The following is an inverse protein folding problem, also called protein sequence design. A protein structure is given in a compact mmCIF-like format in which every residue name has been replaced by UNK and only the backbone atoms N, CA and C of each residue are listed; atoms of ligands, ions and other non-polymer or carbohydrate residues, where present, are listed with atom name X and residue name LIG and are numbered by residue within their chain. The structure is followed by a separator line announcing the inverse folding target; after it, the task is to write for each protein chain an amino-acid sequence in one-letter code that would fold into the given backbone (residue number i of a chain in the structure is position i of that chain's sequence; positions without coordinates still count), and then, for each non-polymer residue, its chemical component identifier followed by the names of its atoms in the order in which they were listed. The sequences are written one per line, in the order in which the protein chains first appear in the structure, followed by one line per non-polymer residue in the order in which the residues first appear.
data_IF_302210351312
#
_entry.id   IF_302210351312
#
_cell.length_a   1.000
_cell.length_b   1.000
_cell.length_c   1.000
_cell.angle_alpha   90.00
_cell.angle_beta   90.00
_cell.angle_gamma   90.00
#
_symmetry.space_group_name_H-M   'P 1'
#
loop_
_entity.id
_entity.type
_entity.pdbx_description
1 polymer ?
#
# COMPACT_ATOMS: atom_id res chain seq x y z
N UNK A 1 1.57 -13.19 -18.72
CA UNK A 1 2.16 -12.00 -17.82
C UNK A 1 1.19 -11.44 -16.67
N UNK A 2 2.29 -11.85 -15.72
CA UNK A 2 1.37 -11.71 -14.51
C UNK A 2 2.49 -10.94 -13.23
N UNK A 3 2.46 -10.24 -12.83
CA UNK A 3 3.54 -9.75 -11.56
C UNK A 3 2.58 -8.74 -11.08
N UNK A 4 3.71 -7.87 -9.89
CA UNK A 4 3.58 -6.47 -9.61
C UNK A 4 4.79 -5.78 -10.34
N UNK A 5 4.05 -4.41 -10.31
CA UNK A 5 5.28 -3.21 -11.12
C UNK A 5 5.19 -1.96 -9.86
N UNK A 6 6.70 -1.70 -9.82
CA UNK A 6 6.64 -0.22 -9.08
C UNK A 6 6.63 0.99 -10.00
N UNK A 7 5.52 1.58 -10.58
CA UNK A 7 4.97 2.97 -10.98
C UNK A 7 5.57 4.13 -10.21
N UNK A 8 6.34 5.17 -10.78
CA UNK A 8 5.83 6.34 -10.64
C UNK A 8 4.84 6.66 -11.03
N UNK A 9 3.97 7.46 -10.46
CA UNK A 9 2.91 8.71 -10.45
C UNK A 9 2.87 9.89 -10.70
N UNK A 10 2.93 10.61 -11.77
CA UNK A 10 3.38 12.06 -11.83
C UNK A 10 2.49 12.97 -11.30
N UNK A 11 3.18 14.02 -11.03
CA UNK A 11 1.99 15.15 -10.38
C UNK A 11 1.02 15.45 -11.85
N UNK A 12 -0.29 15.68 -11.27
CA UNK A 12 -1.30 16.19 -11.78
C UNK A 12 -2.35 15.19 -12.22
N UNK A 13 -1.67 13.55 -12.21
CA UNK A 13 -2.18 12.62 -12.87
C UNK A 13 -2.79 11.45 -11.85
N UNK A 14 -4.31 11.53 -12.11
CA UNK A 14 -5.04 10.10 -10.81
C UNK A 14 -4.38 9.12 -10.45
N UNK A 15 -4.66 8.32 -9.98
CA UNK A 15 -4.06 6.65 -9.66
C UNK A 15 -4.80 5.96 -10.59
N UNK A 16 -5.79 6.22 -10.90
CA UNK A 16 -6.57 5.41 -12.29
C UNK A 16 -6.19 6.39 -13.60
N UNK A 17 -5.48 7.25 -13.98
CA UNK A 17 -4.93 7.90 -15.47
C UNK A 17 -4.16 6.97 -15.57
N UNK A 18 -2.90 6.48 -14.34
CA UNK A 18 -1.73 5.30 -14.62
C UNK A 18 -2.26 4.39 -14.93
N UNK A 19 -2.90 3.51 -13.84
CA UNK A 19 -3.95 2.18 -14.54
C UNK A 19 -4.46 1.93 -15.78
N UNK A 20 -5.26 3.00 -16.98
CA UNK A 20 -5.24 3.51 -17.99
C UNK A 20 -4.42 3.46 -18.70
N UNK A 21 -3.48 4.14 -18.88
CA UNK A 21 -1.79 4.03 -19.24
C UNK A 21 -1.15 2.78 -19.32
N UNK A 22 -0.82 2.22 -18.37
CA UNK A 22 -0.75 0.62 -18.36
C UNK A 22 -1.47 -0.57 -18.98
N UNK A 23 -2.71 -0.35 -18.79
CA UNK A 23 -3.43 -1.26 -19.27
C UNK A 23 -3.57 -0.79 -21.37
N UNK A 24 -3.35 0.36 -21.69
CA UNK A 24 -3.08 0.50 -22.78
C UNK A 24 -1.81 0.23 -23.43
N UNK A 25 -0.27 0.14 -22.72
CA UNK A 25 0.84 0.30 -23.35
C UNK A 25 1.20 -1.65 -22.85
N UNK A 26 0.29 -2.25 -22.02
CA UNK A 26 0.97 -3.83 -21.94
C UNK A 26 -0.19 -4.27 -22.63
N UNK A 27 -1.23 -3.73 -23.24
CA UNK A 27 -2.53 -4.77 -23.92
C UNK A 27 -3.09 -5.62 -22.88
N UNK A 28 -3.60 -5.38 -21.44
CA UNK A 28 -3.71 -6.02 -20.58
C UNK A 28 -5.19 -5.01 -19.81
N UNK A 29 -6.46 -5.77 -19.95
CA UNK A 29 -7.81 -5.18 -18.98
C UNK A 29 -7.09 -5.30 -17.49
N UNK A 30 -6.70 -6.60 -17.18
CA UNK A 30 -6.57 -7.12 -15.47
C UNK A 30 -5.38 -6.23 -15.19
N UNK A 31 -5.24 -4.96 -14.67
CA UNK A 31 -4.49 -4.14 -14.06
C UNK A 31 -5.31 -3.10 -12.92
N UNK A 32 -4.56 -2.90 -11.98
CA UNK A 32 -5.00 -2.32 -10.62
C UNK A 32 -3.43 -2.03 -9.68
N UNK A 33 -4.10 -0.89 -8.73
CA UNK A 33 -2.93 -0.71 -7.99
C UNK A 33 -3.60 -1.30 -6.30
N UNK A 34 -2.18 -1.38 -5.49
CA UNK A 34 -2.43 -1.06 -4.11
C UNK A 34 -1.73 0.41 -3.75
N UNK A 35 -3.26 0.90 -3.01
CA UNK A 35 -2.92 2.23 -2.45
C UNK A 35 -3.09 3.69 -3.52
N UNK A 36 -4.08 4.00 -2.94
CA UNK A 36 -4.30 5.67 -4.13
C UNK A 36 -3.38 6.46 -3.75
N UNK A 37 -2.74 7.34 -4.66
CA UNK A 37 -1.85 8.61 -4.43
C UNK A 37 -3.23 9.71 -5.10
N UNK A 38 -3.15 10.89 -4.14
CA UNK A 38 -3.87 11.88 -4.65
C UNK A 38 -3.45 12.34 -6.15
N UNK A 39 -4.10 12.88 -6.18
CA UNK A 39 -3.89 13.89 -7.78
C UNK A 39 -2.26 14.60 -7.80
N UNK A 40 -2.36 15.61 -6.07
CA UNK A 40 -1.22 16.36 -6.81
C UNK A 40 -0.58 15.99 -6.16
N UNK A 41 -0.26 14.60 -5.46
CA UNK A 41 0.92 14.22 -5.01
C UNK A 41 1.70 13.64 -5.97
N UNK A 42 3.05 13.19 -6.28
CA UNK A 42 3.71 11.73 -6.61
C UNK A 42 4.19 11.04 -5.91
N UNK A 43 4.55 9.69 -7.15
CA UNK A 43 5.82 9.10 -6.51
C UNK A 43 5.79 7.63 -6.91
N UNK A 44 5.55 6.73 -5.61
CA UNK A 44 5.73 5.43 -5.75
C UNK A 44 4.05 4.61 -5.75
N UNK A 45 3.57 3.74 -6.89
CA UNK A 45 2.45 3.27 -6.83
C UNK A 45 2.82 1.93 -7.17
N UNK A 46 2.26 1.10 -6.21
CA UNK A 46 2.10 -0.68 -6.69
C UNK A 46 1.27 -0.85 -7.68
N UNK A 47 1.83 -1.65 -8.21
CA UNK A 47 0.48 -2.18 -9.74
C UNK A 47 0.96 -3.64 -9.57
N UNK A 48 -0.25 -4.26 -9.97
CA UNK A 48 -0.75 -5.63 -9.84
C UNK A 48 -1.07 -5.85 -11.58
N UNK A 49 -0.30 -6.48 -12.25
CA UNK A 49 -0.58 -6.97 -13.73
C UNK A 49 -1.04 -8.30 -13.77
N UNK A 50 -2.45 -9.07 -14.68
CA UNK A 50 -3.48 -10.33 -14.43
C UNK A 50 -3.72 -10.59 -13.09
N UNK A 51 -3.54 -12.12 -13.30
CA UNK A 51 -4.33 -12.60 -11.87
C UNK A 51 -3.12 -11.98 -10.45
N UNK A 52 -2.35 -11.32 -10.53
CA UNK A 52 -1.57 -10.74 -9.47
C UNK A 52 -2.03 -9.59 -9.04
N UNK A 53 -3.15 -8.97 -9.48
CA UNK A 53 -3.85 -8.06 -8.97
C UNK A 53 -4.93 -8.41 -8.07
N UNK A 54 -5.00 -9.75 -8.00
CA UNK A 54 -5.70 -10.18 -6.60
C UNK A 54 -4.51 -10.42 -5.22
N UNK A 55 -3.39 -9.85 -5.36
CA UNK A 55 -2.66 -9.88 -3.99
C UNK A 55 -2.30 -8.47 -3.62
N UNK A 56 -2.72 -7.78 -4.36
CA UNK A 56 -2.49 -6.32 -4.03
C UNK A 56 -3.15 -5.81 -2.27
N UNK A 57 -3.72 -6.83 -1.92
CA UNK A 57 -4.20 -6.46 -0.62
C UNK A 57 -2.93 -6.54 0.54
N UNK A 58 -2.03 -7.42 0.20
CA UNK A 58 -0.66 -7.43 1.30
C UNK A 58 0.14 -6.12 1.00
N UNK A 59 -0.34 -5.75 -0.01
CA UNK A 59 0.35 -4.63 -0.48
C UNK A 59 0.34 -3.04 0.17
N UNK A 60 -0.89 -3.35 0.19
CA UNK A 60 -2.10 -1.84 1.19
C UNK A 60 -1.66 -1.93 2.45
N UNK A 61 -1.06 -3.05 3.23
CA UNK A 61 -0.67 -2.53 4.36
C UNK A 61 0.38 -2.32 4.53
N UNK A 62 0.99 -2.61 3.88
CA UNK A 62 2.99 -1.65 3.69
C UNK A 62 3.30 -0.66 4.25
N UNK A 63 4.13 -0.22 5.20
CA UNK A 63 4.50 1.18 5.76
C UNK A 63 4.67 1.75 4.35
N UNK A 64 4.49 2.92 4.70
CA UNK A 64 4.58 3.77 3.31
C UNK A 64 5.72 5.03 4.06
N UNK A 65 6.96 5.80 3.09
CA UNK A 65 7.36 6.93 3.08
C UNK A 65 7.07 8.21 2.29
N UNK A 66 6.95 8.83 3.07
CA UNK A 66 6.76 10.55 2.04
C UNK A 66 7.81 11.41 2.45
N UNK A 67 7.98 12.52 1.27
CA UNK A 67 8.21 13.65 1.32
C UNK A 67 7.01 14.24 1.17
N UNK A 68 7.12 15.50 2.37
CA UNK A 68 6.07 16.44 2.24
C UNK A 68 6.46 17.71 2.28
N UNK A 69 5.95 18.78 1.60
CA UNK A 69 6.18 20.36 1.92
C UNK A 69 4.41 20.89 1.67
N UNK A 70 4.45 21.66 3.17
CA UNK A 70 3.16 22.48 3.62
C UNK A 70 3.72 23.89 4.05
N UNK A 71 2.32 24.61 3.87
CA UNK A 71 2.56 26.21 3.69
C UNK A 71 1.64 26.66 5.38
N UNK A 72 2.37 26.92 6.12
CA UNK A 72 1.58 27.45 7.99
C UNK A 72 0.62 28.37 7.46
N UNK A 73 -0.26 28.38 8.00
CA UNK A 73 -1.50 30.15 7.81
C UNK A 73 -2.18 30.13 6.55
N UNK A 74 -2.53 28.85 6.21
CA UNK A 74 -3.39 28.77 4.71
C UNK A 74 -3.95 27.68 5.06
N UNK A 75 -5.26 27.48 4.88
CA UNK A 75 -6.45 26.31 5.34
C UNK A 75 -7.41 26.18 3.82
N UNK A 76 -6.99 24.99 3.01
CA UNK A 76 -8.03 24.98 2.03
C UNK A 76 -8.97 24.10 2.11
N UNK A 77 -10.19 23.73 1.38
CA UNK A 77 -11.18 22.90 1.67
C UNK A 77 -10.81 21.36 1.71
N UNK A 78 -9.95 21.03 0.97
CA UNK A 78 -8.88 19.84 0.48
C UNK A 78 -8.01 19.59 1.33
N UNK A 79 -7.49 20.45 2.27
CA UNK A 79 -6.04 20.04 2.81
C UNK A 79 -4.77 20.11 2.55
N UNK A 80 -5.09 20.41 0.82
CA UNK A 80 -3.48 20.73 -0.13
C UNK A 80 -4.15 22.34 -0.98
N UNK A 81 -2.93 22.26 -1.93
CA UNK A 81 -3.06 23.37 -2.33
C UNK A 81 -4.11 23.53 -4.21
N UNK A 82 -4.67 22.35 -4.03
CA UNK A 82 -5.28 22.00 -5.07
C UNK A 82 -7.20 22.73 -4.68
N UNK A 83 -7.49 22.99 -2.96
CA UNK A 83 -8.77 23.34 -2.77
C UNK A 83 -8.98 24.42 -2.59
N UNK A 84 -9.73 25.54 -2.75
CA UNK A 84 -10.35 26.93 -2.76
C UNK A 84 -9.70 27.09 -0.86
N UNK A 85 -9.43 28.09 -0.88
CA UNK A 85 -8.74 28.78 0.48
C UNK A 85 -10.07 28.95 1.20
N UNK A 86 -9.73 28.89 2.39
CA UNK A 86 -10.69 29.02 3.38
C UNK A 86 -10.72 29.99 4.52
N UNK A 87 -9.67 29.64 4.79
CA UNK A 87 -8.88 30.66 5.99
C UNK A 87 -7.07 30.89 5.60
N UNK A 88 -6.95 32.38 6.17
CA UNK A 88 -5.58 32.87 5.79
C UNK A 88 -5.33 33.56 7.59
N UNK A 89 -4.01 33.25 8.14
CA UNK A 89 -3.37 33.45 9.07
C UNK A 89 -2.28 33.52 9.28
N UNK A 90 -1.74 34.70 10.51
CA UNK A 90 -0.55 34.64 10.43
C UNK A 90 0.24 33.54 11.36
N UNK A 91 1.05 33.15 11.16
CA UNK A 91 1.96 32.06 12.17
C UNK A 91 3.01 32.55 12.78
N UNK A 92 2.42 33.08 14.02
CA UNK A 92 3.59 33.71 14.97
C UNK A 92 4.71 32.90 15.53
N UNK A 93 4.74 31.42 15.19
CA UNK A 93 5.89 30.52 15.88
C UNK A 93 6.77 30.36 15.60
N UNK A 94 7.90 30.67 16.39
CA UNK A 94 9.41 30.28 16.22
C UNK A 94 9.44 29.00 15.82
N UNK A 95 10.77 28.60 15.09
CA UNK A 95 11.10 27.43 14.47
C UNK A 95 11.12 26.38 15.16
N UNK A 96 11.56 26.58 16.86
CA UNK A 96 12.01 25.93 17.50
C UNK A 96 10.67 24.88 17.76
N UNK A 97 9.66 26.26 18.24
CA UNK A 97 8.42 25.76 18.22
C UNK A 97 7.76 24.64 17.23
N UNK A 98 8.10 25.30 15.88
CA UNK A 98 7.43 24.46 14.58
C UNK A 98 7.99 22.99 14.82
N UNK A 99 9.32 22.66 15.17
CA UNK A 99 9.70 21.80 15.16
C UNK A 99 9.51 20.69 16.25
N UNK A 100 9.19 21.59 17.41
CA UNK A 100 8.86 20.96 18.34
C UNK A 100 7.41 20.19 18.19
N UNK A 101 6.89 21.03 17.63
CA UNK A 101 5.31 20.29 17.55
C UNK A 101 5.15 19.34 16.17
N UNK A 102 6.36 19.50 15.27
CA UNK A 102 5.80 17.97 13.87
C UNK A 102 6.55 17.14 14.83
N UNK A 103 7.59 17.29 15.72
CA UNK A 103 8.00 16.10 16.21
C UNK A 103 6.83 15.08 17.28
N UNK A 104 5.96 15.58 17.69
CA UNK A 104 5.31 15.75 19.16
C UNK A 104 3.91 14.90 18.57
N UNK A 105 4.36 14.83 17.10
CA UNK A 105 3.34 13.47 16.65
C UNK A 105 4.03 12.11 16.20
N UNK A 106 5.20 12.18 16.17
CA UNK A 106 6.02 10.78 16.29
C UNK A 106 5.36 9.62 17.66
N UNK A 107 4.88 8.72 16.81
CA UNK A 107 4.08 7.64 17.75
C UNK A 107 2.40 7.95 16.99
N UNK A 108 1.58 6.97 18.29
CA UNK A 108 0.22 6.55 18.06
C UNK A 108 -0.95 7.91 18.02
N UNK A 109 -1.44 8.60 17.10
CA UNK A 109 -2.51 9.21 17.63
C UNK A 109 -3.95 9.10 16.55
N UNK A 110 -4.65 9.35 17.17
CA UNK A 110 -6.30 9.17 16.31
C UNK A 110 -6.24 10.85 15.07
N UNK A 111 -6.06 10.29 14.33
CA UNK A 111 -6.36 10.96 13.08
C UNK A 111 -7.48 11.06 12.13
N UNK A 112 -8.36 12.26 12.12
CA UNK A 112 -9.55 12.19 11.19
C UNK A 112 -8.87 11.91 9.71
N UNK A 113 -10.03 10.84 8.86
CA UNK A 113 -9.79 11.20 7.83
C UNK A 113 -10.15 12.64 6.95
N UNK A 114 -9.73 13.26 5.84
CA UNK A 114 -10.20 14.40 5.29
C UNK A 114 -11.33 14.00 4.35
N UNK A 115 -12.25 14.92 4.67
CA UNK A 115 -13.21 14.92 3.57
C UNK A 115 -13.46 14.53 2.44
N UNK A 116 -12.29 14.80 1.50
CA UNK A 116 -12.09 14.73 0.26
C UNK A 116 -10.86 13.82 0.28
N UNK A 117 -11.61 12.20 0.17
CA UNK A 117 -10.87 11.20 0.94
C UNK A 117 -11.95 9.95 0.08
N UNK A 118 -11.01 8.62 -0.02
CA UNK A 118 -11.19 7.07 -0.99
C UNK A 118 -11.94 6.92 0.30
N UNK A 119 -12.53 6.90 1.58
CA UNK A 119 -13.34 6.10 2.17
C UNK A 119 -14.49 6.44 2.12
N UNK A 120 -15.33 5.30 2.31
CA UNK A 120 -17.16 5.17 1.80
C UNK A 120 -17.43 5.62 3.21
N UNK A 121 -18.76 6.08 2.95
CA UNK A 121 -19.70 6.04 3.94
C UNK A 121 -21.34 6.05 3.17
N UNK A 122 -21.82 4.78 3.46
CA UNK A 122 -23.38 4.55 2.93
C UNK A 122 -22.92 4.00 1.66
N UNK A 123 -21.57 3.33 1.01
CA UNK A 123 -21.52 2.81 -0.03
C UNK A 123 -20.86 3.94 -1.18
N UNK A 124 -20.90 4.98 -0.72
CA UNK A 124 -20.19 6.13 -1.62
C UNK A 124 -18.85 6.29 -1.05
N UNK A 125 -18.34 7.56 -2.04
CA UNK A 125 -16.85 7.62 -1.30
C UNK A 125 -17.24 9.04 -0.99
N UNK A 126 -16.22 9.48 0.30
CA UNK A 126 -16.37 11.24 0.61
C UNK A 126 -16.33 11.95 0.05
N UNK A 127 -15.19 12.12 -1.17
CA UNK A 127 -14.79 12.93 -2.14
C UNK A 127 -15.74 13.06 -3.41
N UNK A 128 -16.71 11.99 -3.36
CA UNK A 128 -17.77 12.47 -4.23
C UNK A 128 -19.26 13.30 -3.30
N UNK A 129 -19.21 13.32 -2.30
CA UNK A 129 -20.16 14.05 -1.28
C UNK A 129 -19.55 15.18 -0.85
N UNK A 130 -18.44 15.14 -0.47
CA UNK A 130 -17.89 16.52 -0.47
C UNK A 130 -17.85 17.40 -1.81
N UNK A 131 -17.61 16.89 -2.85
CA UNK A 131 -18.08 17.83 -3.92
C UNK A 131 -19.19 18.15 -4.27
N UNK A 132 -20.45 17.51 -3.88
CA UNK A 132 -22.24 17.66 -3.80
C UNK A 132 -22.27 18.67 -2.32
N UNK A 133 -21.10 18.97 -1.82
CA UNK A 133 -21.14 20.15 -0.67
C UNK A 133 -21.75 19.24 0.55
N UNK A 134 -21.62 17.52 0.59
CA UNK A 134 -22.12 17.32 1.79
C UNK A 134 -20.45 16.95 2.42
N UNK A 135 -20.22 17.64 3.19
CA UNK A 135 -18.87 17.46 4.39
C UNK A 135 -19.49 16.41 5.44
N UNK A 136 -19.07 15.19 5.24
CA UNK A 136 -18.79 14.25 6.19
C UNK A 136 -17.74 14.17 7.13
N UNK A 137 -17.90 14.01 8.21
CA UNK A 137 -16.75 13.61 9.39
C UNK A 137 -16.45 12.04 9.94
N UNK A 138 -15.77 11.00 9.40
CA UNK A 138 -15.80 9.84 9.94
C UNK A 138 -15.36 10.07 11.13
N UNK A 139 -15.29 9.22 12.20
CA UNK A 139 -14.94 8.30 12.90
C UNK A 139 -13.43 8.91 13.58
N UNK A 140 -12.38 8.58 14.33
CA UNK A 140 -10.75 8.67 14.23
C UNK A 140 -10.05 7.53 13.74
N UNK A 141 -9.31 7.41 13.45
CA UNK A 141 -8.74 6.38 13.40
C UNK A 141 -7.41 6.38 13.97
N UNK A 142 -6.65 5.28 14.82
CA UNK A 142 -5.29 5.14 15.04
C UNK A 142 -4.61 5.11 13.65
N UNK A 143 -3.78 5.68 13.81
CA UNK A 143 -2.19 6.14 12.80
C UNK A 143 -0.90 5.83 13.49
N UNK A 144 0.28 5.61 12.63
CA UNK A 144 0.93 5.74 14.10
C UNK A 144 2.37 6.16 12.80
N UNK A 145 3.03 7.06 13.49
CA UNK A 145 4.09 7.74 12.69
C UNK A 145 5.36 7.51 13.31
N UNK A 146 5.85 6.72 12.48
CA UNK A 146 7.04 5.43 12.71
C UNK A 146 8.28 6.96 13.22
N UNK A 147 8.52 7.84 12.20
CA UNK A 147 9.88 8.48 11.75
C UNK A 147 9.27 9.65 11.29
N UNK A 148 10.03 10.38 11.77
CA UNK A 148 9.88 11.71 11.20
C UNK A 148 11.42 12.25 11.34
N UNK A 149 11.95 12.68 9.78
CA UNK A 149 13.32 13.24 9.61
C UNK A 149 13.50 14.23 8.89
N UNK A 150 14.49 14.96 8.74
CA UNK A 150 14.95 15.89 7.29
C UNK A 150 13.94 17.18 7.61
N UNK A 151 13.65 17.46 8.48
CA UNK A 151 12.78 18.59 8.88
C UNK A 151 13.65 20.20 8.41
N UNK A 152 12.71 20.97 7.64
CA UNK A 152 13.26 22.24 7.09
C UNK A 152 12.26 23.34 7.42
N UNK A 153 12.61 24.44 8.04
CA UNK A 153 11.38 25.39 8.43
C UNK A 153 12.00 26.41 6.73
N UNK A 154 11.51 27.61 6.45
CA UNK A 154 11.51 28.14 6.15
C UNK A 154 10.48 29.00 5.41
N UNK A 155 9.92 29.90 6.28
CA UNK A 155 8.37 30.12 6.63
C UNK A 155 8.15 31.18 5.58
N UNK A 156 7.08 31.33 4.95
CA UNK A 156 5.76 29.99 5.64
C UNK A 156 5.68 28.76 5.51
N UNK A 157 6.85 28.07 4.96
CA UNK A 157 6.74 26.95 4.56
C UNK A 157 7.35 26.18 5.39
N UNK A 158 6.96 24.56 6.00
CA UNK A 158 8.46 23.67 6.23
C UNK A 158 8.14 22.37 5.62
N UNK A 159 8.94 21.67 5.57
CA UNK A 159 9.48 20.34 4.96
C UNK A 159 9.75 19.25 5.98
N UNK A 160 9.48 18.03 5.52
CA UNK A 160 10.18 16.84 6.24
C UNK A 160 9.87 15.72 5.28
N UNK A 161 10.50 14.01 5.64
CA UNK A 161 10.49 12.98 5.35
C UNK A 161 9.38 12.79 7.14
N UNK A 162 8.67 11.22 6.66
CA UNK A 162 7.82 10.82 7.01
C UNK A 162 7.96 9.14 6.65
N UNK A 163 8.02 7.99 7.83
CA UNK A 163 7.49 6.98 7.53
C UNK A 163 6.25 6.53 8.72
N UNK A 164 4.55 6.40 8.23
CA UNK A 164 3.53 6.05 8.54
C UNK A 164 2.73 4.58 8.32
N UNK A 165 2.04 4.46 9.28
CA UNK A 165 1.17 3.02 8.62
C UNK A 165 0.34 3.29 7.80
N UNK A 166 -0.51 2.21 7.28
CA UNK A 166 -1.37 2.05 5.98
C UNK A 166 -2.32 2.92 6.61
N UNK A 167 -2.90 4.08 5.91
CA UNK A 167 -4.26 4.58 5.90
C UNK A 167 -4.14 5.68 6.43
N UNK A 168 -2.71 6.49 7.52
CA UNK A 168 -2.75 7.41 7.70
C UNK A 168 -2.53 8.30 6.38
N UNK A 169 -3.14 9.26 6.20
CA UNK A 169 -3.41 11.09 5.58
C UNK A 169 -2.57 11.79 5.85
N UNK A 170 -1.37 12.35 4.96
CA UNK A 170 -0.54 13.10 5.12
C UNK A 170 -1.08 14.80 5.01
N UNK A 171 -2.16 14.65 4.26
CA UNK A 171 -2.96 15.43 4.50
C UNK A 171 -3.29 16.61 5.75
N UNK A 172 -4.15 15.66 6.02
CA UNK A 172 -4.75 15.55 7.65
C UNK A 172 -3.37 15.91 8.85
N UNK A 173 -2.33 15.03 8.48
CA UNK A 173 -1.29 15.48 9.78
C UNK A 173 -0.63 16.40 9.41
N UNK A 174 -0.49 17.24 8.09
CA UNK A 174 -0.21 18.99 7.85
C UNK A 174 -0.97 19.91 8.82
N UNK A 175 -2.54 19.78 8.39
CA UNK A 175 -3.07 20.43 8.71
C UNK A 175 -3.16 20.10 11.00
N UNK A 176 -3.13 18.54 11.15
CA UNK A 176 -3.19 18.32 13.17
C UNK A 176 -2.15 19.55 12.87
N UNK A 177 -0.83 19.28 12.64
CA UNK A 177 0.35 20.28 13.02
C UNK A 177 0.08 21.84 12.67
N UNK A 178 -0.76 22.25 11.90
CA UNK A 178 -0.96 23.66 12.03
C UNK A 178 -1.72 24.06 12.90
N UNK A 179 -3.13 22.76 13.59
CA UNK A 179 -3.76 23.39 14.52
C UNK A 179 -2.95 23.31 15.92
N UNK A 180 -2.26 22.09 16.17
CA UNK A 180 -1.67 22.85 16.90
C UNK A 180 -0.45 24.15 17.35
N UNK A 181 -0.24 24.41 16.13
CA UNK A 181 0.40 25.39 15.97
C UNK A 181 -0.31 26.76 16.04
N UNK A 182 -1.78 26.59 16.33
CA UNK A 182 -2.72 27.44 16.25
C UNK A 182 -2.76 28.14 14.92
N UNK A 183 -2.61 27.66 13.48
CA UNK A 183 -2.39 28.72 12.76
C UNK A 183 -2.89 28.03 11.30
N UNK A 184 -3.33 27.03 11.59
CA UNK A 184 -3.92 25.74 10.39
C UNK A 184 -1.74 25.66 9.33
N UNK A 185 -2.50 24.83 8.38
CA UNK A 185 -1.43 24.49 7.59
C UNK A 185 -1.65 23.44 6.35
N UNK A 186 -1.70 23.57 4.91
CA UNK A 186 -1.95 22.81 3.79
C UNK A 186 -0.99 22.20 3.07
N UNK A 187 -0.95 21.22 2.40
CA UNK A 187 -0.07 20.53 1.68
C UNK A 187 0.02 21.25 0.65
N UNK A 188 1.37 21.59 0.41
CA UNK A 188 1.66 22.16 -1.37
C UNK A 188 2.56 21.03 -1.81
N UNK A 189 3.28 20.29 -1.21
CA UNK A 189 4.08 19.17 -1.98
C UNK A 189 3.75 17.59 -1.64
N UNK A 190 3.88 16.48 -2.04
CA UNK A 190 3.49 15.36 -1.37
C UNK A 190 4.21 14.23 -2.22
N UNK A 191 5.15 13.79 -2.09
CA UNK A 191 5.93 12.16 -2.53
C UNK A 191 6.11 11.31 -2.07
N UNK A 192 5.60 10.44 -2.48
CA UNK A 192 5.33 8.79 -1.71
C UNK A 192 6.51 8.27 -2.45
N UNK A 193 7.84 8.62 -1.72
CA UNK A 193 9.23 8.00 -1.83
C UNK A 193 9.36 6.72 -1.82
N UNK A 194 8.75 5.91 -0.75
CA UNK A 194 8.73 4.27 -0.45
C UNK A 194 7.36 3.70 -0.21
N UNK A 195 7.01 2.44 -0.60
CA UNK A 195 6.61 1.77 0.06
C UNK A 195 6.71 0.39 0.03
N UNK A 196 7.16 -0.11 1.70
CA UNK A 196 7.82 -1.24 1.99
C UNK A 196 8.74 -1.35 1.43
N UNK A 197 9.34 -2.12 0.37
CA UNK A 197 10.80 -2.28 -0.02
C UNK A 197 10.59 -1.38 -0.93
N UNK A 198 9.37 -0.87 -2.01
CA UNK A 198 9.20 0.00 -3.16
C UNK A 198 9.58 0.61 -3.42
N UNK A 199 10.85 1.75 -3.63
CA UNK A 199 11.54 2.80 -3.70
C UNK A 199 11.27 3.77 -4.53
N UNK A 200 11.06 5.22 -4.95
CA UNK A 200 10.62 6.25 -5.78
C UNK A 200 12.12 5.89 -7.01
N UNK A 201 12.99 5.50 -7.11
CA UNK A 201 14.34 5.69 -7.73
C UNK A 201 14.06 4.19 -8.20
N UNK A 202 13.48 2.97 -8.15
CA UNK A 202 13.61 2.15 -8.48
C UNK A 202 12.14 2.17 -9.58
N UNK A 203 11.36 3.28 -9.93
CA UNK A 203 10.38 3.31 -10.22
C UNK A 203 10.24 3.77 -11.21
N UNK A 204 9.11 2.96 -12.65
CA UNK A 204 9.10 3.51 -13.45
C UNK A 204 7.82 4.55 -14.16
N UNK A 205 8.09 5.62 -14.91
CA UNK A 205 7.34 6.33 -15.27
C UNK A 205 6.38 5.71 -16.34
N UNK A 206 5.23 5.38 -16.13
CA UNK A 206 4.68 5.25 -17.17
C UNK A 206 4.13 5.85 -18.27
N UNK A 207 4.30 7.09 -18.72
CA UNK A 207 4.09 8.00 -19.87
C UNK A 207 5.32 7.89 -20.55
N UNK A 208 6.40 7.94 -19.71
CA UNK A 208 7.85 8.28 -20.60
C UNK A 208 8.29 6.68 -20.92
N UNK A 209 7.91 5.54 -20.77
CA UNK A 209 8.55 4.49 -20.99
C UNK A 209 7.55 3.68 -21.97
N UNK A 210 8.31 2.74 -22.79
CA UNK A 210 7.35 2.05 -23.91
C UNK A 210 6.57 0.97 -23.45
N UNK A 211 5.47 0.14 -23.75
CA UNK A 211 5.60 -0.78 -23.70
C UNK A 211 6.63 -2.19 -23.52
N UNK A 212 7.24 -2.26 -24.08
CA UNK A 212 8.28 -3.07 -24.19
C UNK A 212 9.00 -3.03 -22.87
N UNK A 213 9.96 -1.98 -22.42
CA UNK A 213 10.31 -1.50 -21.29
C UNK A 213 9.81 -1.83 -19.96
N UNK A 214 8.27 -1.91 -20.17
CA UNK A 214 7.10 -1.56 -18.74
C UNK A 214 7.58 -3.01 -18.50
N UNK A 215 6.51 -4.04 -19.73
CA UNK A 215 6.72 -5.59 -19.40
C UNK A 215 8.43 -5.92 -19.00
N UNK A 216 9.18 -6.09 -19.26
CA UNK A 216 10.84 -6.34 -18.97
C UNK A 216 10.89 -6.08 -16.99
N UNK A 217 9.87 -5.20 -16.48
CA UNK A 217 10.18 -4.79 -15.65
C UNK A 217 8.87 -5.12 -14.52
N UNK A 218 8.26 -6.37 -15.34
CA UNK A 218 7.70 -6.87 -14.56
C UNK A 218 7.73 -7.59 -13.14
N UNK A 219 7.67 -7.73 -12.45
CA UNK A 219 8.49 -8.48 -10.94
C UNK A 219 7.78 -9.73 -10.98
N UNK A 220 8.40 -10.95 -10.80
CA UNK A 220 7.34 -11.73 -10.66
C UNK A 220 6.66 -11.88 -9.22
N UNK A 221 5.45 -12.55 -8.06
CA UNK A 221 5.03 -11.99 -7.10
C UNK A 221 5.76 -12.72 -5.75
N UNK A 222 6.48 -13.74 -6.34
CA UNK A 222 7.20 -14.54 -5.65
C UNK A 222 8.74 -14.10 -5.13
N UNK A 223 8.99 -13.15 -5.52
CA UNK A 223 9.81 -12.13 -5.13
C UNK A 223 9.64 -10.85 -4.30
N UNK A 224 8.65 -10.55 -4.05
CA UNK A 224 8.43 -9.51 -3.91
C UNK A 224 7.10 -9.24 -2.56
N UNK A 225 6.56 -10.62 -2.66
CA UNK A 225 5.69 -11.04 -1.09
C UNK A 225 6.67 -11.65 -0.19
N UNK A 226 6.34 -11.18 0.89
CA UNK A 226 6.89 -11.59 1.94
C UNK A 226 5.95 -12.38 3.12
N UNK A 227 5.87 -13.28 2.16
CA UNK A 227 4.91 -14.75 3.09
C UNK A 227 5.84 -16.01 2.97
N UNK A 228 5.66 -16.83 4.28
CA UNK A 228 6.17 -18.06 4.09
C UNK A 228 5.84 -19.09 2.87
N UNK A 229 6.89 -19.44 2.91
CA UNK A 229 6.67 -20.40 0.96
C UNK A 229 6.68 -21.84 2.12
N UNK A 230 5.97 -22.57 1.13
CA UNK A 230 5.85 -24.03 0.98
C UNK A 230 5.81 -24.84 0.07
N UNK A 231 7.01 -25.34 -0.36
CA UNK A 231 6.75 -26.44 -1.75
C UNK A 231 6.00 -27.47 -1.90
N UNK A 232 5.38 -27.63 -2.76
CA UNK A 232 4.52 -29.13 -2.57
C UNK A 232 5.27 -30.03 -4.07
N UNK A 233 4.94 -31.31 -3.98
CA UNK A 233 5.17 -31.79 -5.39
C UNK A 233 4.63 -31.95 -6.26
N UNK A 234 4.64 -32.22 -7.70
CA UNK A 234 4.44 -31.46 -9.38
C UNK A 234 3.08 -32.15 -8.79
N UNK A 235 2.78 -33.43 -8.76
CA UNK A 235 1.84 -34.26 -9.04
C UNK A 235 0.43 -33.91 -8.67
N UNK A 236 0.31 -33.07 -7.21
CA UNK A 236 -0.80 -32.49 -6.82
C UNK A 236 -1.18 -30.62 -7.25
N UNK A 237 -0.42 -30.70 -8.06
CA UNK A 237 -0.18 -28.70 -8.49
C UNK A 237 -2.28 -28.55 -9.19
N UNK A 238 -2.57 -29.73 -10.05
CA UNK A 238 -3.74 -29.98 -10.52
C UNK A 238 -5.16 -30.25 -9.73
N UNK A 239 -4.53 -31.04 -8.28
CA UNK A 239 -5.38 -31.21 -7.51
C UNK A 239 -6.10 -29.54 -6.63
N UNK A 240 -4.71 -28.87 -6.31
CA UNK A 240 -4.95 -27.64 -6.13
C UNK A 240 -5.88 -26.83 -7.09
N UNK A 241 -5.41 -26.93 -8.22
CA UNK A 241 -6.13 -25.81 -9.09
C UNK A 241 -7.47 -26.52 -9.14
N UNK A 242 -7.91 -27.53 -8.55
CA UNK A 242 -9.26 -28.08 -9.00
C UNK A 242 -10.10 -27.58 -7.41
N UNK A 243 -9.19 -27.11 -6.35
CA UNK A 243 -9.94 -26.43 -5.10
C UNK A 243 -9.77 -28.10 -3.82
N UNK A 244 -8.87 -28.61 -4.39
CA UNK A 244 -8.61 -29.62 -3.26
C UNK A 244 -7.44 -29.10 -1.90
N UNK A 245 -7.67 -29.02 -0.90
CA UNK A 245 -7.13 -28.71 0.03
C UNK A 245 -5.92 -29.45 0.24
N UNK A 246 -4.69 -28.26 0.51
CA UNK A 246 -3.45 -29.16 1.29
C UNK A 246 -3.84 -29.84 1.86
N UNK A 247 -3.25 -31.46 1.97
CA UNK A 247 -2.65 -32.63 3.10
C UNK A 247 -1.27 -32.41 3.03
N UNK A 248 -1.00 -33.14 4.14
CA UNK A 248 0.33 -33.21 4.16
C UNK A 248 1.44 -33.85 3.65
N UNK A 249 0.26 -35.24 2.77
CA UNK A 249 1.26 -35.86 1.25
C UNK A 249 1.51 -34.51 0.14
N UNK A 250 1.19 -33.73 0.23
CA UNK A 250 1.41 -32.94 -0.89
C UNK A 250 3.29 -32.18 -0.55
N UNK A 251 2.98 -31.90 0.45
CA UNK A 251 4.09 -30.98 0.85
C UNK A 251 6.02 -31.48 0.35
N UNK A 252 6.29 -31.16 -0.13
CA UNK A 252 7.47 -31.52 -0.72
C UNK A 252 8.60 -30.70 0.57
N UNK A 253 8.37 -29.77 0.81
CA UNK A 253 9.55 -28.55 2.08
C UNK A 253 9.07 -27.65 2.12
N UNK A 254 9.08 -27.56 3.64
CA UNK A 254 8.58 -25.74 4.54
C UNK A 254 10.16 -25.20 4.13
N UNK A 255 9.65 -24.07 3.74
CA UNK A 255 11.00 -23.17 3.55
C UNK A 255 11.21 -22.02 4.78
N UNK A 256 10.52 -21.74 4.85
CA UNK A 256 10.11 -20.69 6.19
C UNK A 256 9.16 -21.18 6.59
N UNK A 257 9.38 -20.73 8.70
CA UNK A 257 8.60 -21.01 9.68
C UNK A 257 7.19 -19.99 9.94
N UNK A 258 6.07 -20.47 10.48
CA UNK A 258 4.93 -19.76 10.16
C UNK A 258 3.87 -20.19 11.39
N UNK A 259 2.70 -19.56 11.85
CA UNK A 259 2.54 -20.31 12.83
C UNK A 259 0.77 -20.71 12.32
N UNK A 260 0.11 -20.88 13.43
CA UNK A 260 -1.84 -21.26 12.97
C UNK A 260 -2.16 -19.87 12.28
N UNK A 261 -2.72 -19.78 11.55
CA UNK A 261 -3.86 -19.10 10.78
C UNK A 261 -2.99 -17.59 9.64
N UNK A 262 -1.55 -18.16 9.97
CA UNK A 262 -0.93 -17.64 8.97
C UNK A 262 -1.02 -17.23 7.52
N UNK A 263 -0.88 -16.91 6.40
CA UNK A 263 -1.01 -16.49 5.08
C UNK A 263 0.30 -17.26 4.56
N UNK A 264 0.39 -18.22 3.79
CA UNK A 264 1.81 -18.52 3.06
C UNK A 264 1.30 -19.04 1.70
N UNK A 265 2.70 -18.95 1.01
CA UNK A 265 2.64 -19.24 -0.44
C UNK A 265 3.07 -20.72 -0.49
N UNK A 266 1.85 -21.46 -1.32
CA UNK A 266 2.37 -22.65 -2.05
C UNK A 266 2.78 -22.46 -3.32
N UNK A 267 3.96 -23.60 -3.17
CA UNK A 267 5.20 -22.99 -4.52
C UNK A 267 5.29 -24.62 -4.96
N UNK A 268 5.24 -24.33 -6.72
CA UNK A 268 5.91 -25.68 -7.31
C UNK A 268 7.11 -25.05 -8.25
N UNK A 269 8.01 -25.87 -8.40
CA UNK A 269 9.08 -25.68 -9.50
C UNK A 269 9.61 -23.51 -9.53
N UNK A 270 9.21 -23.30 -8.42
CA UNK A 270 9.48 -21.45 -7.71
C UNK A 270 8.47 -20.76 -8.56
N UNK A 271 6.91 -21.44 -8.64
CA UNK A 271 5.86 -20.15 -8.89
C UNK A 271 5.06 -20.24 -8.48
N UNK A 272 4.25 -19.33 -7.92
CA UNK A 272 3.40 -19.31 -7.30
C UNK A 272 1.69 -20.37 -7.83
N UNK A 273 1.40 -21.54 -6.97
CA UNK A 273 0.07 -21.99 -7.22
C UNK A 273 -0.82 -21.44 -6.57
N UNK A 274 -0.65 -20.89 -5.27
CA UNK A 274 -1.70 -20.81 -4.41
C UNK A 274 -1.32 -20.06 -2.89
N UNK A 275 -2.28 -18.91 -2.75
CA UNK A 275 -1.96 -18.42 -1.08
C UNK A 275 -2.89 -19.32 -0.02
N UNK A 276 -2.97 -19.91 1.01
CA UNK A 276 -3.51 -20.34 2.01
C UNK A 276 -2.84 -20.28 2.86
N UNK A 277 -3.75 -20.26 4.10
CA UNK A 277 -4.02 -20.08 5.82
C UNK A 277 -3.50 -21.61 6.07
N UNK A 278 -2.22 -21.37 6.90
CA UNK A 278 -1.56 -22.36 7.68
C UNK A 278 -3.00 -22.90 9.02
N UNK A 279 -3.10 -24.14 9.05
CA UNK A 279 -4.25 -24.65 10.15
C UNK A 279 -3.49 -25.45 11.29
N UNK A 280 -1.81 -25.36 11.42
CA UNK A 280 -1.19 -25.40 12.64
C UNK A 280 0.36 -24.66 12.03
N UNK A 281 1.13 -24.48 12.74
CA UNK A 281 2.59 -24.31 13.13
C UNK A 281 3.69 -25.50 12.79
N UNK A 282 4.52 -24.47 11.64
CA UNK A 282 5.24 -25.14 10.73
C UNK A 282 6.09 -26.50 11.88
N UNK A 283 6.66 -26.05 13.32
CA UNK A 283 6.86 -26.92 13.72
C UNK A 283 5.83 -28.49 14.22
N UNK A 284 5.06 -28.16 14.33
CA UNK A 284 4.07 -29.76 14.03
C UNK A 284 4.25 -30.91 13.20
N UNK A 285 4.81 -30.50 11.96
CA UNK A 285 5.18 -31.42 10.51
C UNK A 285 5.67 -32.10 10.94
N UNK A 286 6.89 -32.31 11.96
CA UNK A 286 7.40 -33.49 11.64
C UNK A 286 7.04 -34.41 13.09
N UNK A 287 5.62 -33.63 13.88
CA UNK A 287 5.28 -34.52 14.64
C UNK A 287 4.03 -35.97 13.93
N UNK A 288 3.74 -34.99 12.77
CA UNK A 288 2.83 -35.26 12.27
C UNK A 288 2.99 -36.49 10.69
N UNK A 289 4.36 -36.34 10.29
CA UNK A 289 4.94 -37.20 9.74
C UNK A 289 5.40 -38.84 10.13
N UNK A 290 5.65 -37.90 11.73
CA UNK A 290 6.05 -39.62 12.55
C UNK A 290 5.37 -40.04 12.72
N UNK A 291 3.97 -39.75 12.91
CA UNK A 291 2.48 -40.38 12.94
C UNK A 291 1.64 -40.67 11.83
N UNK A 292 2.53 -41.11 11.16
CA UNK A 292 1.63 -41.22 9.73
C UNK A 292 0.29 -40.83 9.41
N UNK A 293 0.05 -39.24 9.56
CA UNK A 293 -0.84 -38.86 9.45
C UNK A 293 -1.07 -37.78 8.22
N UNK A 294 -0.34 -38.47 6.64
CA UNK A 294 -0.40 -37.94 5.41
C UNK A 294 -1.32 -37.36 5.63
N UNK A 295 -2.97 -38.21 5.34
CA UNK A 295 -3.76 -37.31 5.23
C UNK A 295 -4.40 -35.88 5.68
N UNK A 296 -3.94 -35.91 6.63
CA UNK A 296 -4.49 -34.54 7.52
C UNK A 296 -4.06 -33.15 6.74
N UNK A 297 -5.02 -32.27 7.22
CA UNK A 297 -4.88 -31.12 6.21
C UNK A 297 -4.33 -30.34 6.48
N UNK A 298 -3.63 -29.50 6.43
CA UNK A 298 -2.49 -28.80 6.89
C UNK A 298 -2.38 -27.10 6.48
N UNK A 299 -3.50 -26.98 5.29
CA UNK A 299 -3.35 -25.66 4.65
C UNK A 299 -4.92 -25.64 4.09
N UNK A 300 -5.68 -24.40 4.25
CA UNK A 300 -6.83 -24.02 3.78
C UNK A 300 -6.54 -23.26 2.43
N UNK A 301 -7.13 -23.34 1.13
CA UNK A 301 -6.93 -22.34 0.18
C UNK A 301 -7.37 -21.14 0.51
N UNK A 302 -7.31 -19.98 0.23
CA UNK A 302 -7.01 -18.97 0.00
C UNK A 302 -7.74 -18.43 -1.20
N UNK A 303 -6.11 -18.33 -1.97
CA UNK A 303 -6.62 -17.73 -3.34
C UNK A 303 -5.63 -18.45 -4.41
N UNK A 304 -6.23 -19.36 -5.65
CA UNK A 304 -5.51 -20.35 -5.97
C UNK A 304 -5.28 -19.67 -7.65
N UNK A 305 -3.99 -19.78 -8.10
CA UNK A 305 -3.12 -18.89 -9.48
C UNK A 305 -3.23 -20.17 -10.10
N UNK A 306 -4.86 -20.71 -10.54
CA UNK A 306 -4.38 -21.26 -12.43
C UNK A 306 -3.76 -20.81 -13.37
N UNK A 307 -3.13 -21.52 -13.86
CA UNK A 307 -1.90 -21.22 -14.88
C UNK A 307 -2.52 -20.23 -15.95
N UNK A 308 -2.32 -18.89 -15.46
CA UNK A 308 -2.05 -17.85 -16.85
C UNK A 308 -0.86 -18.46 -17.78
N UNK A 309 -1.10 -19.39 -18.85
CA UNK A 309 -0.16 -19.87 -19.44
C UNK A 309 1.14 -19.49 -19.15
N UNK A 310 1.74 -20.93 -18.78
CA UNK A 310 3.12 -21.06 -18.68
C UNK A 310 4.18 -20.74 -20.20
#
# INVERSE_FOLDING_TARGET
MNGILNIFKPKGMTSHDVIDELRRKLNIRKVGHAGTLDPFAEGVLIVGVGPSTRLLEYFKNLKKRYFVKAILGVITETYDITGEVQEERECRKNEKEIESVINSFKGKYLQVPPAYSAKKYKGKKLYELARKGKIISLPPKEVEIFEIKNITIEKPYFSFEVEVSPGTYIRSLCMDIGYKLSCGATTVELIRTRVGDFRVEDSLNPFENSGGKIKEQIIPVEQVLKLPKVNIYKDYVEKIFNGIQPTLEFIKEIKDDFKKNDDVMIMCDNKLIAIARAERNSSFFETLITKNRLKERVFTLKKVFKGAEF
#
